data_IF_041433875860
#
_entry.id   IF_041433875860
#
_cell.length_a   1.000
_cell.length_b   1.000
_cell.length_c   1.000
_cell.angle_alpha   90.00
_cell.angle_beta   90.00
_cell.angle_gamma   90.00
#
_symmetry.space_group_name_H-M   'P 1'
#
loop_
_entity.id
_entity.type
_entity.pdbx_description
1 polymer ?
#
# COMPACT_ATOMS: atom_id res chain seq x y z
N UNK A 1 -1.21 16.64 -24.90
CA UNK A 1 0.01 15.79 -25.95
C UNK A 1 -0.59 15.54 -27.68
N UNK A 2 -0.06 16.05 -28.35
CA UNK A 2 -0.44 15.92 -30.05
C UNK A 2 0.59 14.92 -30.22
N UNK A 3 0.37 13.92 -30.63
CA UNK A 3 1.25 13.00 -31.46
C UNK A 3 1.33 12.90 -32.46
N UNK A 4 2.02 13.46 -32.92
CA UNK A 4 2.24 13.99 -34.68
C UNK A 4 2.84 12.36 -35.04
N UNK A 5 2.05 11.48 -35.29
CA UNK A 5 2.73 10.65 -35.79
C UNK A 5 3.03 10.99 -37.63
N UNK A 6 4.33 10.41 -37.95
CA UNK A 6 5.05 11.21 -39.11
C UNK A 6 4.47 10.44 -39.88
N UNK A 7 4.29 10.91 -41.18
CA UNK A 7 3.48 10.41 -42.31
C UNK A 7 4.19 9.48 -43.35
N UNK A 8 5.15 9.20 -43.30
CA UNK A 8 6.01 8.52 -44.22
C UNK A 8 6.51 6.96 -43.49
N UNK A 9 5.76 6.72 -42.47
CA UNK A 9 5.61 5.33 -42.10
C UNK A 9 6.71 4.84 -41.96
N UNK A 10 7.85 5.47 -41.36
CA UNK A 10 8.98 4.86 -40.85
C UNK A 10 8.71 4.95 -39.04
N UNK A 11 8.62 3.69 -38.38
CA UNK A 11 8.44 3.45 -36.86
C UNK A 11 8.91 4.44 -36.26
N UNK A 12 8.40 4.89 -35.06
CA UNK A 12 8.56 6.01 -34.15
C UNK A 12 10.17 4.95 -34.00
N UNK A 13 11.39 6.13 -34.55
CA UNK A 13 12.48 6.15 -34.40
C UNK A 13 13.15 5.62 -32.60
N UNK A 14 14.00 4.56 -32.26
CA UNK A 14 13.92 4.32 -31.31
C UNK A 14 14.54 5.27 -30.01
N UNK A 15 15.40 6.13 -31.20
CA UNK A 15 16.19 7.01 -30.65
C UNK A 15 14.91 8.55 -29.75
N UNK A 16 14.16 8.47 -30.45
CA UNK A 16 13.33 9.77 -29.73
C UNK A 16 12.45 9.04 -28.54
N UNK A 17 11.96 7.84 -28.51
CA UNK A 17 11.59 7.12 -27.45
C UNK A 17 12.48 7.05 -26.14
N UNK A 18 13.81 6.85 -26.41
CA UNK A 18 14.90 7.30 -25.21
C UNK A 18 15.21 8.76 -24.93
N UNK A 19 15.00 9.60 -25.98
CA UNK A 19 14.83 10.64 -25.80
C UNK A 19 14.16 11.48 -24.74
N UNK A 20 12.51 10.79 -25.03
CA UNK A 20 11.53 10.84 -24.32
C UNK A 20 11.89 10.49 -23.13
N UNK A 21 12.18 9.76 -23.19
CA UNK A 21 11.92 8.43 -21.53
C UNK A 21 13.65 9.22 -20.43
N UNK A 22 14.41 9.80 -21.47
CA UNK A 22 15.62 10.68 -20.80
C UNK A 22 15.17 12.02 -19.93
N UNK A 23 13.97 12.83 -20.43
CA UNK A 23 13.45 14.47 -20.44
C UNK A 23 12.52 13.99 -19.55
N UNK A 24 12.30 12.73 -19.48
CA UNK A 24 10.79 12.30 -17.87
C UNK A 24 11.63 11.58 -16.33
N UNK A 25 12.68 11.21 -16.98
CA UNK A 25 13.60 10.55 -15.92
C UNK A 25 14.36 11.80 -15.25
N UNK A 26 14.87 12.62 -16.14
CA UNK A 26 14.64 14.32 -15.47
C UNK A 26 13.84 15.02 -14.74
N UNK A 27 12.82 15.18 -15.21
CA UNK A 27 11.86 15.53 -14.47
C UNK A 27 11.66 14.97 -13.39
N UNK A 28 11.24 13.92 -13.85
CA UNK A 28 11.10 12.69 -12.42
C UNK A 28 12.07 12.93 -11.39
N UNK A 29 13.34 12.96 -11.50
CA UNK A 29 14.83 13.13 -11.15
C UNK A 29 14.52 14.08 -9.66
N UNK A 30 14.18 15.12 -10.39
CA UNK A 30 13.86 16.72 -9.95
C UNK A 30 12.89 16.88 -9.38
N UNK A 31 11.81 16.32 -9.40
CA UNK A 31 10.61 16.28 -8.39
C UNK A 31 10.88 15.22 -7.20
N UNK A 32 11.66 13.90 -7.05
CA UNK A 32 11.61 13.04 -6.47
C UNK A 32 12.59 13.46 -5.37
N UNK A 33 13.81 14.87 -5.89
CA UNK A 33 15.02 15.90 -4.79
C UNK A 33 14.33 16.32 -3.83
N UNK A 34 12.68 16.40 -3.99
CA UNK A 34 12.52 17.44 -3.74
C UNK A 34 11.52 17.32 -2.50
N UNK A 35 11.00 15.71 -2.57
CA UNK A 35 10.43 14.95 -1.63
C UNK A 35 11.11 14.46 -0.69
N UNK A 36 10.42 14.10 0.86
CA UNK A 36 11.35 13.69 2.07
C UNK A 36 11.45 11.91 2.09
N UNK A 37 12.39 11.65 1.87
CA UNK A 37 12.79 9.85 2.19
C UNK A 37 11.78 9.22 3.12
N UNK A 38 10.97 10.02 4.24
CA UNK A 38 9.83 9.67 4.90
C UNK A 38 8.49 9.17 3.97
N UNK A 39 8.33 10.72 3.31
CA UNK A 39 7.06 10.89 2.73
C UNK A 39 7.16 9.56 1.13
N UNK A 40 8.45 9.34 0.76
CA UNK A 40 8.29 8.40 -0.24
C UNK A 40 8.24 7.11 -0.02
N UNK A 41 9.07 6.48 1.21
CA UNK A 41 8.72 5.44 1.92
C UNK A 41 7.50 4.83 2.03
N UNK A 42 6.58 6.34 2.75
CA UNK A 42 5.16 6.21 3.01
C UNK A 42 4.25 5.81 1.97
N UNK A 43 4.80 6.54 0.87
CA UNK A 43 3.76 6.36 -0.34
C UNK A 43 4.05 4.94 -1.27
N UNK A 44 5.47 4.61 -1.13
CA UNK A 44 5.68 3.03 -1.81
C UNK A 44 5.03 2.20 -0.66
N UNK A 45 4.82 2.16 0.77
CA UNK A 45 4.32 0.98 1.50
C UNK A 45 2.96 1.61 1.36
N UNK A 46 1.95 3.06 1.43
CA UNK A 46 0.85 2.32 0.41
C UNK A 46 0.45 2.09 -0.52
N UNK A 47 1.57 1.71 -1.63
CA UNK A 47 1.37 1.25 -2.38
C UNK A 47 1.76 -0.45 -2.29
N UNK A 48 2.87 -1.09 -1.71
CA UNK A 48 2.88 -2.25 -1.25
C UNK A 48 2.21 -3.25 -0.33
N UNK A 49 1.43 -2.01 0.92
CA UNK A 49 0.79 -3.07 2.07
C UNK A 49 -0.66 -3.84 1.24
N UNK A 50 -1.27 -3.18 0.17
CA UNK A 50 -2.82 -3.55 -0.11
C UNK A 50 -2.81 -4.71 -1.09
N UNK A 51 -1.35 -4.63 -1.42
CA UNK A 51 -1.42 -6.45 -2.56
C UNK A 51 -1.02 -7.30 -1.94
N UNK A 52 -0.04 -6.62 -0.96
CA UNK A 52 0.56 -8.04 -0.14
C UNK A 52 -0.63 -8.69 0.86
N UNK A 53 -1.26 -7.36 1.78
CA UNK A 53 -2.22 -7.85 2.61
C UNK A 53 -2.99 -8.75 1.71
N UNK A 54 -3.78 -8.67 0.88
CA UNK A 54 -4.70 -9.31 0.15
C UNK A 54 -4.23 -10.81 0.03
N UNK A 55 -2.93 -10.26 -0.76
CA UNK A 55 -2.28 -12.11 -1.09
C UNK A 55 -2.33 -12.85 0.08
N UNK A 56 -1.38 -12.14 1.08
CA UNK A 56 -0.69 -13.03 2.51
C UNK A 56 -1.88 -13.19 3.79
N UNK A 57 -2.75 -12.46 3.56
CA UNK A 57 -3.96 -12.71 4.75
C UNK A 57 -5.49 -12.99 4.24
N UNK A 58 -5.50 -12.05 2.75
CA UNK A 58 -6.80 -12.22 3.17
C UNK A 58 -7.76 -13.54 1.99
N UNK A 59 -6.73 -13.82 0.59
CA UNK A 59 -7.33 -14.76 -0.12
C UNK A 59 -7.41 -16.13 1.29
N UNK A 60 -5.80 -16.41 1.48
CA UNK A 60 -6.08 -17.68 3.03
C UNK A 60 -6.55 -17.27 3.76
N UNK A 61 -7.19 -15.93 4.66
CA UNK A 61 -8.39 -16.30 4.95
C UNK A 61 -9.79 -16.93 4.89
N UNK A 62 -9.98 -16.33 3.39
CA UNK A 62 -10.80 -16.14 2.20
C UNK A 62 -11.21 -17.52 1.78
N UNK A 63 -9.80 -18.38 1.41
CA UNK A 63 -10.10 -19.81 1.24
C UNK A 63 -9.51 -20.70 1.79
N UNK A 64 -8.57 -20.08 3.25
CA UNK A 64 -8.57 -21.24 4.10
C UNK A 64 -10.15 -21.43 4.80
N UNK A 65 -10.56 -23.02 4.43
CA UNK A 65 -10.60 -23.67 5.49
C UNK A 65 -10.18 -23.42 7.01
N UNK A 66 -10.40 -23.18 8.39
CA UNK A 66 -9.65 -23.74 9.15
C UNK A 66 -8.81 -25.66 9.67
N UNK A 67 -7.47 -25.40 8.60
CA UNK A 67 -7.25 -27.22 8.63
C UNK A 67 -7.61 -28.15 9.67
N UNK A 68 -7.32 -27.21 11.12
CA UNK A 68 -7.66 -27.64 12.31
C UNK A 68 -9.18 -28.46 12.26
N UNK A 69 -9.92 -27.76 11.77
CA UNK A 69 -11.28 -28.11 11.66
C UNK A 69 -11.75 -29.00 11.14
N UNK A 70 -11.14 -28.54 9.70
CA UNK A 70 -11.16 -29.55 8.29
C UNK A 70 -10.71 -31.13 8.63
N UNK A 71 -9.36 -31.05 9.06
CA UNK A 71 -8.99 -32.43 9.73
C UNK A 71 -9.81 -32.79 11.04
N UNK A 72 -10.44 -32.58 11.75
CA UNK A 72 -11.19 -32.75 12.56
C UNK A 72 -12.48 -33.59 11.75
N UNK A 73 -12.98 -32.72 11.57
CA UNK A 73 -14.52 -32.96 10.42
C UNK A 73 -14.14 -34.38 9.56
N UNK A 74 -12.78 -34.57 8.89
CA UNK A 74 -12.58 -35.82 8.10
C UNK A 74 -12.23 -36.63 9.19
N UNK A 75 -11.81 -36.77 9.81
CA UNK A 75 -11.16 -37.78 11.14
C UNK A 75 -12.60 -38.04 11.84
N UNK A 76 -13.75 -37.37 11.80
CA UNK A 76 -14.84 -37.76 12.61
C UNK A 76 -15.42 -38.96 11.23
N UNK A 77 -15.36 -38.32 9.97
CA UNK A 77 -15.88 -39.37 8.87
C UNK A 77 -15.17 -40.62 8.59
N UNK A 78 -13.83 -41.00 9.34
CA UNK A 78 -12.78 -42.11 9.12
C UNK A 78 -13.46 -42.98 10.46
N UNK A 79 -13.97 -42.39 11.55
CA UNK A 79 -14.06 -42.88 12.75
C UNK A 79 -15.75 -43.01 12.31
N UNK A 80 -16.16 -42.95 11.49
CA UNK A 80 -17.81 -43.40 11.03
C UNK A 80 -18.72 -42.36 11.23
N UNK A 81 -18.42 -41.08 11.70
CA UNK A 81 -19.96 -40.04 12.15
C UNK A 81 -20.04 -39.61 10.39
N UNK A 82 -21.44 -39.34 10.42
CA UNK A 82 -21.94 -38.63 9.21
C UNK A 82 -22.35 -37.26 9.41
N UNK A 83 -22.86 -36.46 8.43
CA UNK A 83 -23.37 -35.44 8.77
C UNK A 83 -24.60 -35.35 9.36
N UNK A 84 -25.49 -34.31 10.24
CA UNK A 84 -26.07 -34.50 10.91
C UNK A 84 -27.04 -33.31 9.97
N UNK A 85 -26.30 -32.82 9.18
CA UNK A 85 -27.38 -31.73 8.08
C UNK A 85 -27.42 -31.93 6.09
N UNK A 86 -26.61 -33.30 6.22
CA UNK A 86 -27.15 -33.76 4.77
C UNK A 86 -28.15 -34.54 4.64
N UNK A 87 -29.12 -34.70 5.96
CA UNK A 87 -30.10 -35.49 6.08
C UNK A 87 -31.02 -35.00 4.79
N UNK A 88 -31.08 -35.36 4.05
CA UNK A 88 -31.81 -34.85 2.72
C UNK A 88 -32.83 -36.81 2.96
N UNK A 89 -32.69 -37.38 3.14
CA UNK A 89 -32.89 -39.46 3.19
C UNK A 89 -32.69 -39.68 4.77
N UNK A 90 -32.46 -39.68 5.63
CA UNK A 90 -32.29 -40.43 7.11
C UNK A 90 -32.29 -39.64 8.42
N UNK A 91 -33.57 -40.20 9.02
CA UNK A 91 -33.34 -39.16 10.41
C UNK A 91 -32.27 -39.08 10.83
N UNK A 92 -31.91 -37.93 11.54
CA UNK A 92 -30.50 -38.39 12.98
C UNK A 92 -31.06 -39.29 13.90
N UNK A 93 -29.94 -39.61 14.64
CA UNK A 93 -30.52 -40.84 15.74
C UNK A 93 -29.80 -39.96 16.85
N UNK A 94 -30.08 -40.30 18.10
CA UNK A 94 -29.09 -39.93 19.55
C UNK A 94 -29.18 -41.66 20.42
N UNK A 95 -28.47 -41.54 21.17
CA UNK A 95 -28.80 -42.06 22.29
C UNK A 95 -29.50 -41.96 23.31
N UNK A 96 -30.40 -42.41 23.86
CA UNK A 96 -31.18 -42.43 24.89
C UNK A 96 -30.92 -42.06 25.99
N UNK A 97 -29.95 -42.97 26.85
CA UNK A 97 -29.68 -43.04 27.60
C UNK A 97 -28.16 -41.66 28.09
N UNK A 98 -27.26 -41.90 27.24
CA UNK A 98 -26.20 -40.93 27.03
C UNK A 98 -26.82 -39.67 27.32
N UNK A 99 -28.01 -39.30 26.32
CA UNK A 99 -28.50 -38.31 26.18
C UNK A 99 -28.96 -37.45 27.53
N UNK A 100 -29.83 -38.86 28.03
CA UNK A 100 -30.27 -38.54 29.58
C UNK A 100 -29.34 -38.02 31.10
N UNK A 101 -27.88 -38.08 30.61
CA UNK A 101 -26.80 -38.25 31.43
C UNK A 101 -26.19 -39.05 31.98
N UNK A 102 -26.45 -40.23 31.59
CA UNK A 102 -26.15 -42.01 32.29
C UNK A 102 -25.05 -42.05 30.93
N UNK A 103 -23.83 -42.38 32.04
CA UNK A 103 -22.63 -42.58 31.01
C UNK A 103 -22.64 -44.01 30.71
N UNK A 104 -22.25 -44.77 30.03
CA UNK A 104 -22.00 -46.15 29.31
C UNK A 104 -20.79 -47.09 30.89
N UNK A 105 -21.33 -47.99 31.48
CA UNK A 105 -21.01 -48.69 32.35
C UNK A 105 -20.75 -49.75 31.86
N UNK A 106 -20.45 -50.75 33.01
CA UNK A 106 -20.14 -52.53 32.69
C UNK A 106 -21.44 -52.91 33.01
N UNK A 107 -22.49 -52.86 32.80
CA UNK A 107 -24.00 -53.41 32.78
C UNK A 107 -24.96 -52.86 31.60
N UNK A 108 -24.41 -51.97 30.89
CA UNK A 108 -25.70 -51.18 29.38
C UNK A 108 -24.45 -50.79 28.38
N UNK A 109 -23.09 -51.29 28.88
CA UNK A 109 -22.20 -51.17 27.55
C UNK A 109 -22.14 -52.72 26.59
N UNK A 110 -22.88 -53.32 26.65
CA UNK A 110 -22.92 -54.87 25.94
C UNK A 110 -23.33 -54.74 24.60
N UNK A 111 -25.07 -53.52 24.84
CA UNK A 111 -26.02 -53.37 23.95
C UNK A 111 -26.38 -51.84 23.75
N UNK A 112 -25.68 -51.29 23.63
CA UNK A 112 -25.72 -49.87 23.59
C UNK A 112 -26.35 -49.18 22.49
N UNK A 113 -26.61 -50.00 21.25
CA UNK A 113 -27.30 -49.83 20.14
C UNK A 113 -29.17 -49.63 20.39
N UNK A 114 -29.13 -50.76 21.25
CA UNK A 114 -30.60 -51.01 21.80
C UNK A 114 -31.31 -49.25 22.04
N UNK A 115 -30.78 -48.55 22.46
CA UNK A 115 -30.97 -47.29 23.56
C UNK A 115 -30.76 -45.91 21.90
N UNK A 116 -30.42 -46.54 20.77
CA UNK A 116 -30.67 -45.36 19.52
C UNK A 116 -32.20 -45.30 19.24
N UNK A 117 -32.18 -43.69 19.14
CA UNK A 117 -33.82 -43.60 18.61
C UNK A 117 -33.39 -42.86 17.44
N UNK A 118 -34.91 -42.61 17.18
CA UNK A 118 -34.35 -41.57 15.71
C UNK A 118 -35.14 -40.15 16.45
N UNK A 119 -34.35 -38.48 15.66
CA UNK A 119 -34.59 -37.77 16.12
C UNK A 119 -33.81 -36.76 16.93
N UNK A 120 -34.19 -35.94 17.81
CA UNK A 120 -33.33 -34.99 18.79
C UNK A 120 -33.97 -35.16 19.86
N UNK A 121 -32.90 -35.73 20.92
CA UNK A 121 -33.65 -35.54 22.45
C UNK A 121 -34.06 -33.93 22.93
N UNK A 122 -35.03 -34.37 24.20
CA UNK A 122 -36.09 -33.52 23.81
C UNK A 122 -35.21 -32.57 25.46
N UNK A 123 -35.44 -31.26 24.84
CA UNK A 123 -34.63 -30.47 25.30
C UNK A 123 -33.40 -29.85 25.33
N UNK A 124 -32.74 -30.87 24.40
CA UNK A 124 -31.74 -30.48 23.86
C UNK A 124 -31.53 -29.17 23.00
N UNK A 125 -29.99 -28.64 23.02
CA UNK A 125 -29.86 -27.67 22.45
C UNK A 125 -29.48 -27.60 21.15
N UNK A 126 -30.88 -27.15 20.43
CA UNK A 126 -31.00 -27.14 18.69
C UNK A 126 -30.64 -26.04 18.54
N UNK A 127 -29.83 -26.22 16.90
CA UNK A 127 -30.00 -24.89 16.07
C UNK A 127 -31.51 -24.80 15.42
N UNK A 128 -31.79 -23.21 15.24
CA UNK A 128 -32.97 -23.20 15.13
C UNK A 128 -33.40 -23.21 14.05
N UNK A 129 -32.16 -22.83 13.12
CA UNK A 129 -32.01 -22.69 11.83
C UNK A 129 -31.97 -24.03 10.81
N UNK A 130 -31.35 -25.10 11.66
CA UNK A 130 -31.35 -26.22 10.94
C UNK A 130 -32.17 -27.45 11.62
N UNK A 131 -32.40 -27.19 12.77
CA UNK A 131 -33.94 -27.87 13.88
C UNK A 131 -32.52 -29.35 13.97
N UNK A 132 -31.15 -29.15 14.42
CA UNK A 132 -30.35 -30.49 14.48
C UNK A 132 -29.60 -29.94 16.07
N UNK A 133 -28.76 -30.62 16.44
CA UNK A 133 -27.82 -30.28 17.68
C UNK A 133 -26.35 -29.59 16.68
N UNK A 134 -25.96 -29.28 17.39
CA UNK A 134 -24.37 -28.52 17.18
C UNK A 134 -23.76 -29.58 16.80
N UNK A 135 -22.74 -29.20 15.97
CA UNK A 135 -22.18 -30.90 15.33
C UNK A 135 -20.64 -30.39 14.67
N UNK A 136 -19.72 -30.92 14.42
CA UNK A 136 -18.53 -30.72 13.94
C UNK A 136 -18.68 -31.16 12.56
N UNK A 137 -19.44 -32.14 12.53
CA UNK A 137 -19.53 -32.98 11.76
C UNK A 137 -20.91 -32.22 10.28
N UNK A 138 -20.99 -30.56 11.01
CA UNK A 138 -22.13 -30.25 9.58
C UNK A 138 -21.14 -29.94 8.31
N UNK A 139 -21.98 -30.09 7.25
CA UNK A 139 -21.44 -29.96 6.30
C UNK A 139 -20.69 -28.84 5.92
N UNK A 140 -19.79 -29.43 5.30
CA UNK A 140 -18.29 -28.25 5.41
C UNK A 140 -18.63 -26.89 4.72
N UNK A 141 -19.24 -26.06 5.36
CA UNK A 141 -18.84 -24.51 4.88
C UNK A 141 -17.90 -23.17 5.06
N UNK A 142 -16.66 -22.44 4.29
CA UNK A 142 -16.41 -21.65 4.67
C UNK A 142 -15.94 -20.79 5.78
N UNK A 143 -17.67 -20.56 6.23
CA UNK A 143 -17.84 -20.33 7.18
C UNK A 143 -18.37 -20.91 8.55
N UNK A 144 -18.07 -21.87 8.92
CA UNK A 144 -18.45 -22.74 10.35
C UNK A 144 -17.02 -23.32 11.08
N UNK A 145 -16.27 -22.89 10.91
CA UNK A 145 -14.81 -23.64 12.01
C UNK A 145 -15.25 -23.73 13.29
N UNK A 146 -15.50 -24.95 13.59
CA UNK A 146 -15.33 -25.56 15.08
C UNK A 146 -14.34 -26.50 14.67
N UNK A 147 -13.45 -26.48 15.36
CA UNK A 147 -12.36 -27.53 15.90
C UNK A 147 -12.96 -28.47 16.86
N UNK A 148 -13.73 -28.29 18.27
CA UNK A 148 -14.04 -29.24 19.35
C UNK A 148 -15.08 -29.84 18.54
N UNK A 149 -14.84 -30.85 19.48
CA UNK A 149 -16.06 -31.97 19.24
C UNK A 149 -17.41 -31.24 20.33
N UNK A 150 -18.34 -31.46 19.78
CA UNK A 150 -19.76 -31.09 20.49
C UNK A 150 -20.20 -32.12 20.97
N UNK A 151 -21.33 -32.23 22.02
CA UNK A 151 -21.83 -33.32 22.44
C UNK A 151 -22.36 -34.13 22.06
N UNK A 152 -22.74 -33.52 20.67
CA UNK A 152 -23.59 -34.68 19.64
C UNK A 152 -22.44 -35.53 19.13
N UNK A 153 -21.57 -34.86 18.81
CA UNK A 153 -20.07 -35.31 18.43
C UNK A 153 -19.78 -36.63 19.16
N UNK A 154 -19.38 -35.98 20.51
CA UNK A 154 -18.69 -37.19 21.94
C UNK A 154 -20.21 -38.11 22.00
N UNK A 155 -21.35 -38.07 21.73
CA UNK A 155 -22.34 -39.01 21.55
C UNK A 155 -22.02 -39.74 20.99
N UNK A 156 -22.20 -39.84 19.52
CA UNK A 156 -21.52 -40.86 18.25
C UNK A 156 -20.41 -41.55 18.32
N UNK A 157 -19.85 -40.47 18.90
CA UNK A 157 -18.28 -41.56 19.56
C UNK A 157 -18.31 -42.51 20.47
N UNK A 158 -19.00 -42.07 21.99
CA UNK A 158 -19.27 -42.92 22.65
C UNK A 158 -20.43 -43.84 22.11
N UNK A 159 -20.80 -43.76 21.38
CA UNK A 159 -21.98 -45.56 20.53
C UNK A 159 -21.59 -45.83 19.76
N UNK A 160 -20.23 -45.29 18.84
CA UNK A 160 -19.50 -46.16 18.29
C UNK A 160 -18.35 -46.66 19.06
N UNK A 161 -18.01 -46.53 20.10
CA UNK A 161 -16.37 -46.98 20.56
C UNK A 161 -16.74 -46.83 22.59
N UNK A 162 -17.51 -47.70 22.59
CA UNK A 162 -17.93 -47.33 24.07
C UNK A 162 -16.70 -47.37 25.31
N UNK A 163 -16.55 -47.06 26.41
CA UNK A 163 -15.93 -47.49 27.29
C UNK A 163 -16.70 -47.43 28.60
N UNK A 164 -16.59 -48.98 28.67
CA UNK A 164 -17.61 -49.68 29.28
C UNK A 164 -17.23 -49.36 31.05
N UNK A 165 -16.00 -48.34 31.78
CA UNK A 165 -15.70 -47.92 32.73
C UNK A 165 -15.72 -46.94 33.56
N UNK A 166 -15.65 -45.76 32.49
CA UNK A 166 -16.25 -44.48 32.23
C UNK A 166 -16.09 -43.56 30.88
N UNK A 167 -17.37 -43.49 30.29
CA UNK A 167 -17.50 -42.63 29.40
C UNK A 167 -17.48 -41.58 29.55
N UNK A 168 -16.94 -40.54 28.87
CA UNK A 168 -17.06 -39.31 29.25
C UNK A 168 -17.80 -38.48 28.67
N UNK A 169 -18.60 -37.79 29.49
CA UNK A 169 -19.90 -37.21 29.10
C UNK A 169 -19.85 -35.35 28.83
N UNK A 170 -18.73 -34.60 29.37
CA UNK A 170 -18.41 -33.77 28.84
C UNK A 170 -17.08 -33.23 27.88
N UNK A 171 -17.20 -32.54 26.89
CA UNK A 171 -16.24 -32.23 25.62
C UNK A 171 -15.41 -31.28 26.01
N UNK A 172 -13.84 -31.56 26.27
CA UNK A 172 -12.88 -30.85 26.97
C UNK A 172 -12.55 -30.10 25.32
N UNK A 173 -12.33 -28.93 25.27
CA UNK A 173 -11.56 -28.23 24.40
C UNK A 173 -10.70 -27.98 24.53
N UNK A 174 -9.57 -27.76 24.54
CA UNK A 174 -7.95 -27.40 24.58
C UNK A 174 -7.62 -27.14 23.27
N UNK A 175 -7.76 -25.59 22.93
CA UNK A 175 -7.37 -25.47 21.81
C UNK A 175 -5.95 -24.36 21.94
N UNK A 176 -5.03 -25.18 20.80
CA UNK A 176 -3.91 -24.21 21.54
C UNK A 176 -3.85 -22.95 20.60
N UNK A 177 -3.45 -21.83 21.77
CA UNK A 177 -3.68 -20.14 20.88
C UNK A 177 -2.17 -20.12 20.31
N UNK A 178 -2.17 -20.78 18.80
CA UNK A 178 -1.31 -20.27 17.98
C UNK A 178 -1.29 -19.04 17.82
N UNK A 179 -0.58 -17.97 17.84
CA UNK A 179 -0.57 -16.92 17.67
C UNK A 179 -0.32 -16.40 15.96
N UNK A 180 -1.04 -17.02 15.39
CA UNK A 180 -0.68 -17.12 13.74
C UNK A 180 -1.21 -15.88 13.06
N UNK A 181 -1.92 -15.69 13.71
CA UNK A 181 -2.92 -13.79 13.24
C UNK A 181 -1.49 -12.75 13.48
N UNK A 182 -1.94 -12.61 14.43
CA UNK A 182 -0.14 -11.70 14.68
C UNK A 182 0.62 -11.58 13.81
N UNK A 183 1.56 -13.32 13.99
CA UNK A 183 3.05 -13.25 12.95
C UNK A 183 2.72 -12.99 11.28
N UNK A 184 1.51 -13.32 10.97
CA UNK A 184 0.75 -13.24 9.09
C UNK A 184 1.45 -11.61 9.25
N UNK A 185 0.39 -10.52 10.17
CA UNK A 185 0.26 -8.90 10.52
C UNK A 185 1.54 -9.14 10.35
N UNK A 186 2.39 -9.47 10.92
CA UNK A 186 3.59 -8.74 11.74
C UNK A 186 4.80 -9.14 10.27
N UNK A 187 4.61 -10.48 9.79
CA UNK A 187 5.04 -10.22 8.33
C UNK A 187 5.13 -9.64 7.01
N UNK A 188 3.49 -10.08 6.44
CA UNK A 188 2.88 -8.97 5.89
C UNK A 188 3.07 -7.94 5.82
N UNK A 189 3.01 -6.77 6.66
CA UNK A 189 3.32 -5.70 6.83
C UNK A 189 5.01 -5.32 7.33
N UNK A 190 5.65 -5.24 8.24
CA UNK A 190 6.80 -5.26 8.40
C UNK A 190 7.93 -5.75 7.10
N UNK A 191 7.60 -6.39 6.69
CA UNK A 191 8.67 -7.03 5.44
C UNK A 191 8.44 -6.05 4.11
N UNK A 192 7.09 -5.03 4.41
CA UNK A 192 6.74 -4.36 2.82
C UNK A 192 7.41 -3.12 3.43
N UNK A 193 7.07 -3.10 4.72
CA UNK A 193 7.64 -1.11 4.91
C UNK A 193 9.17 -1.74 5.33
N UNK A 194 10.41 -2.49 5.30
CA UNK A 194 11.75 -2.77 5.27
C UNK A 194 11.95 -2.35 4.18
N UNK A 195 11.38 -2.74 3.10
CA UNK A 195 11.35 -2.90 1.61
C UNK A 195 11.33 -1.78 1.32
N UNK A 196 10.00 -0.58 1.65
CA UNK A 196 9.80 0.34 1.24
C UNK A 196 10.48 1.28 1.38
N UNK A 197 11.51 1.30 2.89
CA UNK A 197 12.32 2.03 3.40
C UNK A 197 13.86 2.15 2.67
N UNK A 198 14.06 0.74 2.27
CA UNK A 198 15.33 0.36 1.81
C UNK A 198 15.30 0.75 0.41
N UNK A 199 14.41 1.12 -0.04
CA UNK A 199 14.13 1.32 -1.77
C UNK A 199 14.09 3.01 -1.94
N UNK A 200 13.42 3.76 -0.91
CA UNK A 200 13.75 5.20 -0.49
C UNK A 200 15.03 5.37 -0.15
N UNK A 201 15.78 4.89 0.72
CA UNK A 201 17.15 4.99 0.98
C UNK A 201 17.86 4.72 -0.33
N UNK A 202 18.07 3.44 -1.40
CA UNK A 202 18.95 3.77 -2.41
C UNK A 202 18.42 4.59 -3.23
N UNK A 203 17.06 4.74 -3.64
CA UNK A 203 16.64 5.66 -4.74
C UNK A 203 17.03 7.74 -4.06
N UNK A 204 16.94 8.03 -2.90
CA UNK A 204 17.49 9.01 -2.52
C UNK A 204 18.89 9.47 -2.87
N UNK A 205 20.00 8.38 -2.44
CA UNK A 205 21.17 7.99 -2.44
C UNK A 205 21.15 8.62 -4.09
N UNK A 206 20.81 7.28 -4.97
CA UNK A 206 21.07 8.05 -6.04
C UNK A 206 20.97 8.69 -6.78
N UNK A 207 19.74 9.83 -6.70
CA UNK A 207 19.11 10.89 -6.62
C UNK A 207 20.48 11.64 -6.41
N UNK A 208 20.54 12.23 -5.03
CA UNK A 208 21.76 13.12 -3.96
C UNK A 208 22.78 13.10 -4.79
N UNK A 209 23.36 11.59 -5.23
CA UNK A 209 24.48 11.57 -6.04
C UNK A 209 24.56 12.28 -7.75
N UNK A 210 23.13 12.03 -8.17
CA UNK A 210 23.11 12.85 -9.43
C UNK A 210 22.72 13.86 -9.72
N UNK A 211 22.33 14.73 -8.48
CA UNK A 211 21.78 16.06 -8.58
C UNK A 211 23.23 16.55 -8.14
N UNK A 212 24.39 15.81 -7.38
CA UNK A 212 25.57 16.35 -6.91
C UNK A 212 26.72 16.53 -8.56
N UNK A 213 26.57 15.14 -9.10
CA UNK A 213 27.16 15.18 -10.20
C UNK A 213 26.75 16.44 -11.60
N UNK A 214 25.50 16.28 -11.66
CA UNK A 214 25.12 17.58 -12.29
C UNK A 214 25.52 19.22 -11.82
N UNK A 215 25.26 19.45 -10.41
CA UNK A 215 25.55 20.86 -9.73
C UNK A 215 27.36 20.88 -9.95
N UNK A 216 27.98 20.04 -10.11
CA UNK A 216 29.22 19.99 -10.00
C UNK A 216 29.34 20.25 -11.80
N UNK A 217 29.16 19.79 -13.18
CA UNK A 217 28.91 19.40 -13.91
C UNK A 217 28.88 21.15 -14.88
N UNK A 218 27.32 21.71 -14.20
CA UNK A 218 27.06 23.02 -14.73
C UNK A 218 28.06 24.02 -13.97
N UNK A 219 28.55 23.83 -13.36
CA UNK A 219 29.48 25.13 -12.42
C UNK A 219 30.96 24.71 -13.21
N UNK A 220 31.27 23.85 -12.98
CA UNK A 220 32.26 23.94 -14.30
C UNK A 220 32.30 24.43 -15.98
N UNK A 221 30.95 24.27 -16.17
CA UNK A 221 30.45 24.46 -17.45
C UNK A 221 30.58 26.58 -17.18
N UNK A 222 30.11 26.67 -16.27
CA UNK A 222 29.90 28.29 -15.94
C UNK A 222 31.46 28.84 -15.40
N UNK A 223 31.91 28.43 -14.68
CA UNK A 223 33.29 28.73 -14.69
C UNK A 223 34.15 28.46 -16.38
N UNK A 224 33.77 27.72 -17.10
CA UNK A 224 34.47 27.69 -18.30
C UNK A 224 34.46 28.60 -19.20
N UNK A 225 32.72 29.16 -19.13
CA UNK A 225 32.14 30.50 -19.94
C UNK A 225 33.01 30.92 -19.09
N UNK A 226 32.82 31.93 -18.11
CA UNK A 226 33.61 32.98 -17.25
C UNK A 226 35.16 33.51 -17.53
N UNK A 227 35.85 32.25 -17.75
CA UNK A 227 36.90 32.55 -18.24
C UNK A 227 37.44 32.64 -19.50
N UNK A 228 36.49 32.31 -20.61
CA UNK A 228 36.36 32.21 -22.00
C UNK A 228 36.00 34.55 -22.55
N UNK A 229 35.03 34.40 -21.36
CA UNK A 229 34.60 35.74 -21.65
C UNK A 229 35.30 37.07 -20.79
N UNK A 230 36.31 36.67 -19.86
CA UNK A 230 37.19 37.26 -19.03
C UNK A 230 38.56 37.63 -20.49
N UNK A 231 38.61 36.12 -21.04
CA UNK A 231 39.57 36.40 -22.37
C UNK A 231 39.30 37.09 -23.35
N UNK A 232 38.26 36.96 -23.27
CA UNK A 232 37.38 37.51 -24.64
C UNK A 232 37.79 39.49 -24.42
N UNK A 233 37.31 40.15 -23.12
CA UNK A 233 37.46 41.45 -22.26
C UNK A 233 38.60 41.88 -22.25
N UNK A 234 39.95 40.70 -22.15
CA UNK A 234 41.23 40.76 -22.33
C UNK A 234 41.81 41.56 -23.65
N UNK A 235 41.48 40.56 -24.44
CA UNK A 235 41.69 41.01 -26.00
C UNK A 235 40.73 42.31 -26.41
N UNK A 236 39.39 42.43 -26.53
CA UNK A 236 39.18 43.59 -26.47
C UNK A 236 40.00 45.08 -25.90
N UNK A 237 40.52 44.49 -24.80
CA UNK A 237 41.42 46.17 -24.05
C UNK A 237 42.22 45.87 -25.03
N UNK A 238 43.27 45.21 -25.13
CA UNK A 238 44.19 45.35 -26.02
C UNK A 238 44.15 45.45 -27.64
N UNK A 239 43.32 45.19 -28.13
CA UNK A 239 42.52 45.81 -29.66
C UNK A 239 42.63 47.59 -29.07
N UNK A 240 41.95 47.92 -28.50
CA UNK A 240 41.64 49.53 -28.15
C UNK A 240 42.58 50.08 -27.94
N UNK A 241 43.66 49.35 -26.77
CA UNK A 241 44.81 49.93 -26.27
C UNK A 241 46.57 50.56 -27.30
N UNK A 242 46.38 49.35 -28.67
CA UNK A 242 46.75 49.50 -29.99
C UNK A 242 46.62 50.14 -30.72
N UNK A 243 44.63 50.25 -31.09
CA UNK A 243 44.70 51.68 -31.64
C UNK A 243 44.71 52.88 -31.40
N UNK A 244 44.77 52.98 -29.84
CA UNK A 244 45.09 54.38 -29.31
C UNK A 244 46.32 55.15 -29.17
N UNK A 245 47.59 53.85 -29.11
CA UNK A 245 48.73 54.28 -29.41
C UNK A 245 48.75 54.78 -30.99
N UNK A 246 48.25 53.92 -32.26
CA UNK A 246 48.76 54.46 -33.00
C UNK A 246 47.99 55.51 -33.26
N UNK A 247 46.97 55.77 -33.26
CA UNK A 247 46.04 57.41 -33.24
C UNK A 247 47.20 58.84 -32.33
N UNK A 248 48.07 58.43 -31.07
CA UNK A 248 48.64 59.33 -30.87
C UNK A 248 50.26 59.93 -31.32
N UNK A 249 50.35 59.04 -32.76
CA UNK A 249 51.54 59.24 -34.04
C UNK A 249 50.90 59.59 -34.68
N UNK A 250 50.00 60.09 -34.63
CA UNK A 250 49.02 61.08 -36.26
C UNK A 250 48.82 61.88 -35.69
N UNK A 251 49.26 62.93 -34.39
CA UNK A 251 49.18 64.42 -33.76
C UNK A 251 49.79 65.20 -34.78
N UNK A 252 49.48 65.52 -35.93
CA UNK A 252 49.99 67.10 -36.82
C UNK A 252 49.08 67.78 -35.95
N UNK A 253 50.37 69.09 -35.65
CA UNK A 253 49.72 70.62 -35.16
C UNK A 253 49.11 71.02 -36.52
N UNK A 254 47.79 70.99 -36.27
CA UNK A 254 46.77 71.98 -37.57
C UNK A 254 46.17 73.12 -36.56
N UNK A 255 46.37 74.32 -37.05
CA UNK A 255 45.40 75.59 -36.99
C UNK A 255 44.36 75.91 -37.10
N UNK A 256 43.97 76.64 -36.63
CA UNK A 256 42.80 77.13 -36.03
C UNK A 256 41.99 78.20 -37.34
N UNK A 257 40.79 77.33 -37.77
CA UNK A 257 39.89 77.64 -38.43
C UNK A 257 38.56 77.62 -37.77
N UNK A 258 38.23 79.41 -37.75
CA UNK A 258 36.80 79.33 -36.95
C UNK A 258 35.84 79.25 -38.08
N UNK A 259 34.85 78.99 -37.66
CA UNK A 259 33.60 79.14 -38.41
C UNK A 259 32.34 79.04 -37.96
N UNK A 260 31.59 79.88 -37.94
CA UNK A 260 30.30 80.34 -37.15
C UNK A 260 29.07 79.81 -37.30
N UNK A 261 27.96 79.43 -36.48
CA UNK A 261 26.65 79.38 -36.96
C UNK A 261 25.72 78.12 -37.93
N UNK A 262 24.87 78.04 -37.59
CA UNK A 262 23.45 77.82 -37.50
C UNK A 262 22.93 76.72 -36.89
N UNK A 263 21.74 76.94 -36.52
CA UNK A 263 20.71 76.39 -35.74
C UNK A 263 19.88 75.39 -36.52
N UNK A 264 19.23 74.22 -35.81
CA UNK A 264 18.04 73.45 -35.52
C UNK A 264 17.75 72.78 -34.06
N UNK A 265 16.59 73.09 -34.13
CA UNK A 265 15.68 72.83 -32.99
C UNK A 265 15.56 71.43 -32.89
N UNK A 266 15.51 70.39 -32.20
CA UNK A 266 13.92 69.67 -31.39
C UNK A 266 13.89 69.54 -30.37
N UNK A 267 13.67 69.66 -29.23
CA UNK A 267 12.32 69.03 -28.58
C UNK A 267 12.51 67.76 -27.63
N UNK A 268 13.39 67.56 -26.55
CA UNK A 268 12.26 67.98 -25.09
C UNK A 268 11.42 66.60 -24.96
N UNK A 269 11.45 65.16 -23.99
CA UNK A 269 10.57 65.48 -23.26
C UNK A 269 11.56 64.48 -21.99
N UNK A 270 11.29 65.37 -21.38
CA UNK A 270 11.67 64.53 -19.19
C UNK A 270 10.47 63.64 -19.71
N UNK A 271 11.17 62.86 -19.01
CA UNK A 271 10.00 62.53 -17.44
C UNK A 271 10.87 61.13 -16.65
N UNK A 272 11.38 62.09 -15.26
CA UNK A 272 11.26 61.79 -14.23
C UNK A 272 10.32 61.04 -13.54
N UNK A 273 10.85 60.01 -12.76
CA UNK A 273 10.12 58.81 -12.33
C UNK A 273 10.79 58.56 -10.92
N UNK A 274 10.97 59.28 -9.90
CA UNK A 274 11.65 58.37 -8.27
C UNK A 274 10.38 57.40 -8.28
N UNK A 275 10.96 56.81 -7.28
CA UNK A 275 9.98 55.56 -6.55
C UNK A 275 11.48 55.20 -5.65
N UNK A 276 11.34 55.28 -4.07
CA UNK A 276 11.55 54.80 -2.86
C UNK A 276 10.57 53.44 -2.78
N UNK A 277 11.15 52.60 -2.12
CA UNK A 277 10.45 51.75 -1.84
C UNK A 277 10.52 50.18 -1.52
N UNK A 278 12.23 49.84 -0.49
CA UNK A 278 11.96 48.49 0.02
C UNK A 278 10.48 48.21 0.78
N UNK A 279 10.40 47.41 0.14
CA UNK A 279 8.77 46.60 1.15
C UNK A 279 8.15 45.53 0.63
N UNK A 280 8.66 44.62 1.25
CA UNK A 280 8.23 42.80 1.26
C UNK A 280 6.84 43.02 0.84
N UNK A 281 6.74 41.38 -0.36
CA UNK A 281 5.76 40.69 -0.06
C UNK A 281 5.87 39.39 0.33
N UNK A 282 5.75 38.94 1.30
CA UNK A 282 5.38 37.59 2.03
C UNK A 282 4.34 37.76 2.95
N UNK A 283 2.94 38.15 2.62
CA UNK A 283 1.95 37.90 3.49
C UNK A 283 0.79 38.09 2.73
N UNK A 284 -0.13 37.10 2.70
CA UNK A 284 -1.63 36.91 2.36
C UNK A 284 -1.71 36.14 1.16
N UNK A 285 -2.20 35.37 1.02
CA UNK A 285 -3.13 34.47 0.90
C UNK A 285 -3.71 33.87 1.98
N UNK A 286 -4.98 34.41 2.36
CA UNK A 286 -6.09 34.20 2.99
C UNK A 286 -6.74 32.95 2.51
N UNK A 287 -7.41 31.62 3.64
CA UNK A 287 -8.34 31.83 4.17
C UNK A 287 -9.56 31.48 2.57
N UNK A 288 -9.73 30.24 2.50
CA UNK A 288 -10.71 29.93 1.86
C UNK A 288 -11.31 28.64 3.03
N UNK A 289 -12.37 29.34 3.45
CA UNK A 289 -13.56 28.15 4.32
C UNK A 289 -13.74 26.80 4.62
N UNK A 290 -13.82 26.16 5.71
CA UNK A 290 -15.03 26.25 6.10
C UNK A 290 -15.99 25.42 5.44
N UNK A 291 -15.80 24.29 5.47
CA UNK A 291 -16.99 22.97 5.81
C UNK A 291 -16.76 22.27 7.02
N UNK A 292 -17.38 22.29 8.00
CA UNK A 292 -18.59 21.67 8.38
C UNK A 292 -18.27 19.56 8.76
N UNK A 293 -17.98 19.56 10.23
CA UNK A 293 -19.36 19.29 11.15
C UNK A 293 -20.62 18.25 9.74
N UNK A 294 -20.07 16.90 10.23
CA UNK A 294 -20.60 16.05 10.19
C UNK A 294 -20.25 14.89 11.25
N UNK A 295 -20.85 15.18 12.41
CA UNK A 295 -22.12 14.75 12.68
C UNK A 295 -22.24 12.85 12.05
N UNK A 296 -22.14 12.25 12.83
CA UNK A 296 -23.34 11.34 13.07
C UNK A 296 -23.37 10.52 11.75
N UNK A 297 -22.70 8.77 11.75
CA UNK A 297 -23.26 8.14 11.86
C UNK A 297 -22.79 6.67 12.87
N UNK A 298 -23.65 6.36 14.32
CA UNK A 298 -24.82 5.13 13.56
C UNK A 298 -24.02 3.90 14.04
N UNK A 299 -24.39 3.32 15.33
CA UNK A 299 -25.25 2.44 15.65
C UNK A 299 -25.58 1.44 15.29
N UNK A 300 -24.58 0.48 14.63
CA UNK A 300 -24.81 -0.65 14.15
C UNK A 300 -25.23 -1.60 15.28
N UNK A 301 -26.78 -1.70 15.93
CA UNK A 301 -27.16 -2.15 16.28
C UNK A 301 -26.99 -3.77 15.95
N UNK A 302 -26.12 -4.47 17.10
CA UNK A 302 -26.08 -6.13 17.03
C UNK A 302 -27.52 -6.59 17.38
N UNK A 303 -28.53 -6.56 16.44
CA UNK A 303 -30.39 -7.77 16.18
C UNK A 303 -30.09 -8.95 14.90
N UNK A 304 -30.50 -9.85 15.99
CA UNK A 304 -30.17 -11.43 15.33
C UNK A 304 -29.00 -11.93 14.94
N UNK A 305 -28.95 -13.16 15.11
CA UNK A 305 -30.22 -14.07 15.89
C UNK A 305 -29.57 -15.22 17.17
#
# INVERSE_FOLDING_TARGET
>A
MSITIDKDGDGVEAHEVVAMLAQRGEAFLEVMSKQSLIGTASRLLCALIPWSFYAGIFVTCWTCYDFEAAIAHEAGHLLGLGHPDAARYTQNSYHAGIAAGFPLNSSNCADQWAQVQLGVPAGADIDSAKGIRPSIMYEFTQHNPSVCLTVDDLEGLNVLYPTCSQSTQTTVCNKAEINLGPLRVCFYVMVPAALALLLSIILHTCIERHVRRTKEAHKSELHSMQELAEKERQLEARAKSALGAVSSVLHVPGSMLHVPGFFKHASSSNLFGSAHGSQSPLQRMGSLQRMGSLQRMGSLQRMGS
#
